data_IF_244728540716
#
_entry.id   IF_244728540716
#
_cell.length_a   1.000
_cell.length_b   1.000
_cell.length_c   1.000
_cell.angle_alpha   90.00
_cell.angle_beta   90.00
_cell.angle_gamma   90.00
#
_symmetry.space_group_name_H-M   'P 1'
#
loop_
_entity.id
_entity.type
_entity.pdbx_description
1 polymer ?
#
# COMPACT_ATOMS: atom_id res chain seq x y z
N UNK A 1 -6.99 60.45 25.87
CA UNK A 1 -6.42 59.74 24.88
C UNK A 1 -6.30 57.84 25.20
N UNK A 2 -7.42 57.27 24.37
CA UNK A 2 -6.88 55.49 25.02
C UNK A 2 -6.00 55.15 23.86
N UNK A 3 -5.18 54.19 24.96
CA UNK A 3 -4.23 53.49 24.39
C UNK A 3 -4.32 52.08 24.76
N UNK A 4 -4.72 51.29 23.82
CA UNK A 4 -5.22 49.77 24.40
C UNK A 4 -3.84 49.19 24.66
N UNK A 5 -4.58 47.82 25.39
CA UNK A 5 -3.74 47.27 25.99
C UNK A 5 -3.78 46.14 24.54
N UNK A 6 -1.92 45.75 23.99
CA UNK A 6 -2.03 44.71 23.72
C UNK A 6 -2.26 43.01 24.34
N UNK A 7 -3.32 42.61 24.61
CA UNK A 7 -3.46 41.49 25.00
C UNK A 7 -2.35 40.51 23.78
N UNK A 8 -1.48 40.00 24.28
CA UNK A 8 -1.16 38.44 23.44
C UNK A 8 -1.73 37.23 23.37
N UNK A 9 -2.86 37.13 22.74
CA UNK A 9 -3.72 36.48 22.67
C UNK A 9 -2.73 34.83 21.90
N UNK A 10 -1.94 34.51 23.02
CA UNK A 10 -1.38 33.43 22.44
C UNK A 10 -2.41 32.07 22.88
N UNK A 11 -3.36 31.89 22.25
CA UNK A 11 -4.32 30.93 22.45
C UNK A 11 -3.82 30.00 21.79
N UNK A 12 -3.80 28.72 22.64
CA UNK A 12 -3.78 27.38 22.09
C UNK A 12 -3.34 26.73 20.93
N UNK A 13 -2.11 26.57 20.47
CA UNK A 13 -2.19 24.89 20.10
C UNK A 13 -2.02 23.63 21.24
N UNK A 14 -3.63 23.58 21.51
CA UNK A 14 -3.29 22.88 22.02
C UNK A 14 -2.98 21.67 21.02
N UNK A 15 -1.85 20.97 21.84
CA UNK A 15 -1.09 20.21 21.66
C UNK A 15 -1.62 18.81 21.34
N UNK A 16 -2.63 18.44 19.75
CA UNK A 16 -3.24 17.44 19.09
C UNK A 16 -2.30 15.73 19.51
N UNK A 17 -1.43 16.08 19.37
CA UNK A 17 -0.08 14.77 19.51
C UNK A 17 -0.72 14.54 20.99
N UNK A 18 -0.77 14.69 22.17
CA UNK A 18 -1.33 14.42 23.24
C UNK A 18 -2.42 13.86 23.69
N UNK A 19 -3.77 14.27 22.68
CA UNK A 19 -4.77 14.10 23.02
C UNK A 19 -5.21 13.00 22.52
N UNK A 20 -4.44 12.32 21.21
CA UNK A 20 -4.13 11.51 20.06
C UNK A 20 -3.64 10.25 20.57
N UNK A 21 -2.60 10.36 21.71
CA UNK A 21 -1.98 9.20 22.61
C UNK A 21 -3.03 8.94 23.96
N UNK A 22 -3.99 9.30 23.65
CA UNK A 22 -5.04 9.31 24.77
C UNK A 22 -6.05 8.31 24.01
N UNK A 23 -6.20 9.04 22.86
CA UNK A 23 -7.28 7.90 22.05
C UNK A 23 -7.64 6.26 22.32
N UNK A 24 -8.61 5.51 22.41
CA UNK A 24 -8.62 3.84 22.47
C UNK A 24 -7.89 3.52 21.43
N UNK A 25 -7.04 2.56 21.39
CA UNK A 25 -6.44 1.83 20.21
C UNK A 25 -7.62 1.65 18.93
N UNK A 26 -7.42 1.56 18.04
CA UNK A 26 -8.38 1.19 17.18
C UNK A 26 -8.68 -0.14 17.47
N UNK A 27 -10.06 -0.66 16.93
CA UNK A 27 -10.68 -1.93 17.00
C UNK A 27 -9.38 -3.16 15.90
N UNK A 28 -9.55 -4.19 16.04
CA UNK A 28 -8.83 -5.02 15.18
C UNK A 28 -9.74 -5.10 14.16
N UNK A 29 -8.59 -5.53 12.70
CA UNK A 29 -9.11 -4.99 11.51
C UNK A 29 -9.89 -6.45 11.24
N UNK A 30 -9.86 -7.64 11.64
CA UNK A 30 -10.79 -8.48 11.40
C UNK A 30 -12.25 -8.51 12.00
N UNK A 31 -12.44 -7.40 12.78
CA UNK A 31 -14.01 -7.14 13.43
C UNK A 31 -14.57 -5.97 12.67
N UNK A 32 -13.90 -5.28 11.70
CA UNK A 32 -14.40 -4.15 10.81
C UNK A 32 -14.21 -4.50 9.53
N UNK A 33 -13.44 -5.14 8.85
CA UNK A 33 -13.27 -5.90 7.61
C UNK A 33 -14.60 -6.54 7.25
N UNK A 34 -15.31 -6.92 6.55
CA UNK A 34 -16.45 -7.11 5.98
C UNK A 34 -16.14 -7.87 4.47
N UNK A 35 -15.24 -9.03 5.67
CA UNK A 35 -14.70 -10.28 4.47
C UNK A 35 -14.45 -11.76 5.79
N UNK A 36 -14.86 -12.62 5.07
CA UNK A 36 -14.60 -14.18 5.66
C UNK A 36 -13.44 -14.86 5.08
N UNK A 37 -12.94 -16.06 6.10
CA UNK A 37 -11.98 -16.68 5.76
C UNK A 37 -12.32 -17.38 4.15
N UNK A 38 -13.71 -17.69 4.38
CA UNK A 38 -14.17 -18.34 2.82
C UNK A 38 -13.95 -17.80 1.38
N UNK A 39 -13.54 -16.54 1.73
CA UNK A 39 -13.45 -15.52 0.47
C UNK A 39 -12.64 -15.65 -0.49
N UNK A 40 -12.08 -16.00 -1.68
CA UNK A 40 -11.11 -16.10 -2.18
C UNK A 40 -10.58 -14.39 -2.54
N UNK A 41 -8.86 -14.23 -2.77
CA UNK A 41 -8.47 -12.50 -3.34
C UNK A 41 -8.93 -11.90 -4.03
N UNK A 42 -9.79 -12.59 -5.18
CA UNK A 42 -10.85 -11.80 -6.15
C UNK A 42 -11.99 -10.97 -5.22
N UNK A 43 -12.70 -12.12 -4.58
CA UNK A 43 -13.71 -11.18 -3.98
C UNK A 43 -13.44 -10.21 -2.75
N UNK A 44 -12.25 -10.82 -2.17
CA UNK A 44 -11.96 -9.70 -0.90
C UNK A 44 -11.40 -7.96 -1.81
N UNK A 45 -10.90 -8.48 -3.30
CA UNK A 45 -10.68 -7.08 -3.35
C UNK A 45 -11.76 -6.27 -4.11
N UNK A 46 -12.64 -7.46 -4.59
CA UNK A 46 -14.37 -6.48 -5.28
C UNK A 46 -14.73 -6.27 -3.87
N UNK A 47 -15.09 -6.72 -2.84
CA UNK A 47 -15.34 -5.86 -1.19
C UNK A 47 -14.49 -4.75 -1.13
N UNK A 48 -12.80 -4.28 -1.27
CA UNK A 48 -12.18 -3.54 -0.98
C UNK A 48 -13.03 -2.41 -1.86
N UNK A 49 -12.73 -2.57 -3.82
CA UNK A 49 -13.33 -1.81 -4.72
C UNK A 49 -14.60 -1.38 -3.74
N UNK A 50 -15.64 -2.22 -3.68
CA UNK A 50 -17.27 -1.16 -3.13
C UNK A 50 -16.74 -0.02 -1.96
N UNK A 51 -15.93 -0.97 -0.82
CA UNK A 51 -16.01 0.46 0.01
C UNK A 51 -15.15 1.25 -0.45
N UNK A 52 -14.01 1.44 -1.07
CA UNK A 52 -13.42 2.29 -1.75
C UNK A 52 -14.32 3.70 -2.40
N UNK A 53 -15.14 2.95 -3.53
CA UNK A 53 -16.02 3.89 -4.05
C UNK A 53 -16.91 4.65 -3.11
N UNK A 54 -17.78 3.64 -2.42
CA UNK A 54 -18.79 4.31 -1.52
C UNK A 54 -18.12 5.20 -0.69
N UNK A 55 -17.04 5.51 0.27
CA UNK A 55 -15.80 6.20 0.62
C UNK A 55 -15.82 7.43 -0.13
N UNK A 56 -15.16 7.38 -1.53
CA UNK A 56 -14.89 8.41 -1.97
C UNK A 56 -15.85 9.05 -2.66
N UNK A 57 -17.07 8.64 -3.29
CA UNK A 57 -18.64 8.75 -3.36
C UNK A 57 -19.08 9.98 -2.46
N UNK A 58 -18.83 9.33 -1.17
CA UNK A 58 -18.91 10.41 0.16
C UNK A 58 -18.16 11.52 0.72
N UNK A 59 -17.07 11.35 -0.21
CA UNK A 59 -16.19 12.28 -0.19
C UNK A 59 -15.13 12.36 1.36
N UNK A 60 -15.33 10.88 1.83
CA UNK A 60 -14.43 10.72 3.27
C UNK A 60 -15.57 11.26 4.29
N UNK A 61 -16.50 11.88 4.70
CA UNK A 61 -17.15 12.65 5.11
C UNK A 61 -18.31 11.63 6.09
N UNK A 62 -18.72 11.65 7.41
CA UNK A 62 -19.63 11.03 7.66
C UNK A 62 -19.55 9.61 7.94
N UNK A 63 -20.72 8.74 7.30
CA UNK A 63 -20.28 7.04 7.26
C UNK A 63 -19.32 6.86 6.29
N UNK A 64 -18.82 7.58 4.81
CA UNK A 64 -17.79 7.54 4.10
C UNK A 64 -16.42 7.72 5.03
N UNK A 65 -16.36 8.07 6.00
CA UNK A 65 -15.06 7.75 6.46
C UNK A 65 -14.81 6.20 7.20
N UNK A 66 -16.73 5.87 8.01
CA UNK A 66 -16.14 4.48 8.02
C UNK A 66 -15.80 3.86 6.63
N UNK A 67 -16.58 3.90 5.13
CA UNK A 67 -15.83 3.06 4.70
C UNK A 67 -15.04 2.74 4.36
N UNK A 68 -14.10 4.40 4.47
CA UNK A 68 -12.31 3.99 4.19
C UNK A 68 -11.78 3.30 5.05
N UNK A 69 -12.13 3.04 6.56
CA UNK A 69 -11.38 2.06 7.80
C UNK A 69 -11.91 0.81 7.45
N UNK A 70 -12.82 0.36 6.91
CA UNK A 70 -13.41 -0.70 6.15
C UNK A 70 -12.35 -0.89 5.50
N UNK A 71 -12.48 -0.04 4.25
CA UNK A 71 -11.11 -0.38 3.24
C UNK A 71 -9.51 -1.26 3.79
N UNK A 72 -9.45 0.00 4.68
CA UNK A 72 -7.89 -0.29 5.06
C UNK A 72 -7.79 -1.74 5.82
N UNK A 73 -9.03 -1.86 7.08
CA UNK A 73 -9.23 -3.18 7.18
C UNK A 73 -9.65 -4.60 6.31
N UNK A 74 -9.58 -4.35 5.08
CA UNK A 74 -9.75 -5.36 3.97
C UNK A 74 -8.30 -5.32 3.35
N UNK A 75 -7.47 -4.88 3.32
CA UNK A 75 -6.19 -4.35 2.47
C UNK A 75 -5.60 -5.29 3.97
N UNK A 76 -5.29 -4.94 5.09
CA UNK A 76 -4.78 -5.90 6.59
C UNK A 76 -4.97 -7.42 5.87
N UNK A 77 -5.83 -7.80 5.63
CA UNK A 77 -6.57 -8.88 5.69
C UNK A 77 -5.82 -9.85 4.25
N UNK A 78 -5.63 -8.92 2.91
CA UNK A 78 -5.47 -9.57 1.97
C UNK A 78 -4.30 -10.94 1.40
N UNK A 79 -3.67 -10.49 2.80
CA UNK A 79 -2.30 -11.32 2.23
C UNK A 79 -2.48 -12.51 3.29
N UNK A 80 -3.54 -12.33 4.27
CA UNK A 80 -4.27 -13.37 4.67
C UNK A 80 -4.53 -14.89 3.77
N UNK A 81 -4.92 -14.40 2.20
CA UNK A 81 -5.83 -15.21 1.19
C UNK A 81 -4.15 -15.88 0.50
N UNK A 82 -4.25 -17.26 0.11
CA UNK A 82 -3.57 -17.95 -0.73
C UNK A 82 -4.09 -17.21 -2.40
N UNK A 83 -2.96 -16.35 -2.59
CA UNK A 83 -2.98 -16.21 -3.88
C UNK A 83 -3.20 -17.40 -4.99
N UNK A 84 -4.03 -17.16 -6.44
CA UNK A 84 -4.30 -18.65 -7.07
C UNK A 84 -2.77 -18.94 -8.03
N UNK A 85 -1.76 -17.84 -7.94
CA UNK A 85 -0.39 -17.93 -8.12
C UNK A 85 -0.06 -16.72 -7.77
N UNK A 86 1.92 -17.43 -7.78
CA UNK A 86 2.82 -15.95 -7.02
C UNK A 86 2.93 -14.92 -8.18
N UNK A 87 3.11 -15.45 -9.34
CA UNK A 87 3.60 -14.61 -10.45
C UNK A 87 2.21 -14.21 -11.54
N UNK A 88 1.94 -12.82 -11.77
CA UNK A 88 1.79 -12.28 -12.39
C UNK A 88 1.60 -12.29 -14.07
N UNK A 89 1.03 -12.48 -14.96
CA UNK A 89 1.93 -12.25 -16.16
C UNK A 89 2.33 -11.06 -16.65
N UNK A 90 1.57 -9.84 -16.31
CA UNK A 90 2.57 -8.36 -16.78
C UNK A 90 3.80 -8.35 -15.36
N UNK A 91 4.59 -9.39 -15.13
CA UNK A 91 5.79 -9.35 -14.41
C UNK A 91 6.16 -8.98 -13.20
N UNK A 92 5.20 -8.83 -12.19
CA UNK A 92 5.32 -8.51 -10.73
C UNK A 92 4.43 -9.49 -9.87
N UNK A 93 5.11 -10.27 -8.50
CA UNK A 93 4.76 -10.89 -7.50
C UNK A 93 3.22 -10.08 -7.06
N UNK A 94 2.52 -11.56 -7.22
CA UNK A 94 1.19 -10.65 -6.51
C UNK A 94 1.07 -10.55 -4.69
N UNK A 95 1.99 -10.90 -3.98
CA UNK A 95 2.20 -10.44 -2.66
C UNK A 95 2.70 -9.11 -2.54
N UNK A 96 3.87 -8.83 -3.75
CA UNK A 96 4.54 -7.20 -3.97
C UNK A 96 3.16 -6.72 -3.77
N UNK A 97 2.33 -6.44 -5.22
CA UNK A 97 1.07 -5.97 -5.49
C UNK A 97 0.43 -5.90 -4.47
N UNK A 98 -0.07 -6.58 -3.18
CA UNK A 98 -0.88 -6.68 -2.58
C UNK A 98 -0.19 -5.66 -1.49
N UNK A 99 0.70 -5.85 -1.19
CA UNK A 99 1.89 -5.10 -0.18
C UNK A 99 1.22 -3.32 -0.50
N UNK A 100 1.59 -3.05 -1.67
CA UNK A 100 1.59 -1.56 -2.07
C UNK A 100 0.04 -1.39 -2.01
N UNK A 101 -0.71 -2.21 -2.12
CA UNK A 101 -2.25 -1.33 -1.61
C UNK A 101 -2.68 -1.50 -0.41
N UNK A 102 -1.50 -2.14 0.41
CA UNK A 102 -1.70 -1.81 1.70
C UNK A 102 -0.94 -0.77 2.38
N UNK A 103 0.43 -0.64 1.71
CA UNK A 103 0.85 0.84 2.20
C UNK A 103 0.24 1.87 1.62
N UNK A 104 -0.53 2.06 0.56
CA UNK A 104 -1.09 3.32 0.21
C UNK A 104 -2.39 3.34 0.98
N UNK A 105 -2.96 2.51 1.39
CA UNK A 105 -4.22 2.53 2.64
C UNK A 105 -3.85 3.16 3.65
N UNK A 106 -3.01 2.64 4.56
CA UNK A 106 -1.79 2.74 5.66
C UNK A 106 -1.76 4.33 5.28
N UNK A 107 -1.10 4.95 4.68
CA UNK A 107 -0.46 6.02 4.21
C UNK A 107 -1.81 7.05 4.43
N UNK A 108 -3.17 7.01 3.72
CA UNK A 108 -4.40 7.57 3.66
C UNK A 108 -4.49 7.31 4.55
N UNK A 109 -4.81 6.59 5.73
CA UNK A 109 -4.95 6.62 6.73
C UNK A 109 -4.07 7.45 7.94
N UNK A 110 -3.03 7.50 7.84
CA UNK A 110 -1.68 7.92 8.36
C UNK A 110 -2.10 9.26 8.42
N UNK A 111 -2.44 9.85 6.87
CA UNK A 111 -2.76 11.84 6.76
C UNK A 111 -3.89 11.73 7.45
N UNK A 112 -5.02 11.24 7.21
CA UNK A 112 -6.34 11.78 8.13
C UNK A 112 -5.94 11.60 9.61
N UNK A 113 -5.21 10.78 10.39
CA UNK A 113 -5.14 11.06 11.42
C UNK A 113 -4.35 12.46 11.88
N UNK A 114 -3.66 12.13 10.75
CA UNK A 114 -2.59 13.88 10.96
C UNK A 114 -3.48 14.96 11.03
N UNK A 115 -4.95 14.91 10.56
CA UNK A 115 -5.57 16.03 10.30
C UNK A 115 -5.35 16.46 9.04
N UNK A 116 -5.32 15.86 8.01
CA UNK A 116 -5.09 16.29 6.69
C UNK A 116 -6.52 16.32 6.06
N UNK A 117 -6.85 17.56 5.48
CA UNK A 117 -8.09 17.74 4.61
C UNK A 117 -8.82 16.39 4.28
N UNK A 118 -9.96 16.11 4.02
CA UNK A 118 -10.37 15.03 3.26
C UNK A 118 -10.53 15.18 2.15
N UNK A 119 -10.86 16.35 1.50
CA UNK A 119 -10.87 16.65 0.37
C UNK A 119 -9.03 16.60 -0.26
N UNK A 120 -7.89 17.16 0.25
CA UNK A 120 -6.74 16.47 -0.57
C UNK A 120 -6.44 15.03 -0.52
N UNK A 121 -7.31 14.39 0.48
CA UNK A 121 -6.82 12.98 -0.18
C UNK A 121 -7.97 11.97 -1.00
N UNK A 122 -8.45 12.75 -1.98
CA UNK A 122 -9.42 11.91 -2.63
C UNK A 122 -8.74 11.39 -3.76
N UNK A 123 -7.74 12.11 -4.60
CA UNK A 123 -6.68 11.61 -5.43
C UNK A 123 -6.03 10.45 -4.70
N UNK A 124 -5.68 10.59 -3.59
CA UNK A 124 -4.87 9.43 -3.42
C UNK A 124 -5.76 8.15 -2.74
N UNK A 125 -6.97 7.99 -2.57
CA UNK A 125 -8.13 7.56 -2.83
C UNK A 125 -8.29 7.01 -4.08
N UNK A 126 -8.33 7.96 -4.93
CA UNK A 126 -8.41 7.10 -6.04
C UNK A 126 -7.65 6.19 -6.72
N UNK A 127 -6.46 7.15 -6.41
CA UNK A 127 -5.29 6.08 -6.81
C UNK A 127 -5.82 4.67 -6.46
N UNK A 128 -5.64 4.51 -5.13
CA UNK A 128 -6.20 3.09 -4.54
C UNK A 128 -6.88 2.15 -5.15
N UNK A 129 -8.09 3.44 -5.98
CA UNK A 129 -9.19 2.25 -6.40
C UNK A 129 -8.72 2.02 -7.57
N UNK A 130 -7.91 2.67 -8.32
CA UNK A 130 -7.05 2.48 -9.75
C UNK A 130 -6.41 1.37 -9.88
N UNK A 131 -5.43 1.03 -8.40
CA UNK A 131 -4.19 -0.15 -8.39
C UNK A 131 -5.08 -1.10 -7.89
N UNK A 132 -6.13 -1.12 -6.87
CA UNK A 132 -7.25 -2.03 -7.01
C UNK A 132 -7.56 -2.94 -8.01
N UNK A 133 -7.89 -2.08 -8.92
CA UNK A 133 -8.55 -2.71 -10.26
C UNK A 133 -7.85 -2.99 -11.37
N UNK A 134 -6.74 -2.62 -11.23
CA UNK A 134 -5.31 -2.94 -11.82
C UNK A 134 -4.74 -4.21 -11.55
N UNK A 135 -4.96 -4.61 -10.37
CA UNK A 135 -4.83 -5.65 -9.64
C UNK A 135 -5.95 -6.89 -9.98
N UNK A 136 -6.85 -6.52 -9.85
CA UNK A 136 -7.96 -7.55 -10.44
C UNK A 136 -7.95 -8.23 -11.60
N UNK A 137 -8.06 -7.29 -12.27
CA UNK A 137 -7.79 -7.14 -14.10
C UNK A 137 -6.17 -8.41 -14.14
N UNK A 138 -5.19 -8.00 -13.86
CA UNK A 138 -3.77 -8.76 -13.80
C UNK A 138 -4.33 -9.96 -13.37
N UNK A 139 -5.14 -10.22 -12.77
CA UNK A 139 -5.72 -11.78 -11.52
C UNK A 139 -6.12 -12.29 -12.71
N UNK A 140 -7.16 -11.85 -13.15
CA UNK A 140 -8.18 -12.54 -14.06
C UNK A 140 -7.36 -12.60 -16.02
N UNK A 141 -6.48 -12.18 -16.33
CA UNK A 141 -5.51 -12.57 -17.43
C UNK A 141 -4.26 -13.39 -16.63
N UNK A 142 -4.32 -13.77 -15.63
CA UNK A 142 -3.70 -15.19 -15.30
C UNK A 142 -2.02 -14.81 -14.72
N UNK A 143 -1.38 -16.05 -14.41
CA UNK A 143 -0.13 -15.90 -14.06
C UNK A 143 0.14 -17.12 -13.55
N UNK A 144 1.58 -17.29 -13.45
CA UNK A 144 2.37 -18.80 -13.32
C UNK A 144 3.30 -18.57 -12.13
N UNK A 145 4.57 -19.84 -12.07
CA UNK A 145 5.25 -19.48 -11.07
C UNK A 145 6.30 -18.67 -10.71
N UNK A 146 6.86 -18.34 -9.74
CA UNK A 146 7.93 -16.94 -9.81
C UNK A 146 9.07 -17.21 -11.18
N UNK A 147 9.49 -16.57 -11.83
CA UNK A 147 10.75 -16.20 -12.35
C UNK A 147 11.73 -16.80 -11.92
N UNK A 148 12.96 -17.55 -12.45
CA UNK A 148 13.91 -18.35 -11.64
C UNK A 148 15.05 -16.67 -10.92
N UNK A 149 14.83 -16.94 -9.84
CA UNK A 149 15.86 -15.18 -9.26
C UNK A 149 17.11 -15.65 -10.12
N UNK A 150 17.55 -14.28 -9.86
CA UNK A 150 18.60 -13.89 -10.90
C UNK A 150 20.01 -14.36 -10.18
N UNK A 151 19.97 -14.55 -9.05
CA UNK A 151 21.61 -15.07 -8.27
C UNK A 151 21.25 -16.46 -8.79
N UNK A 152 19.91 -17.34 -9.06
CA UNK A 152 20.49 -18.84 -9.63
C UNK A 152 20.78 -18.68 -11.11
N UNK A 153 20.42 -17.77 -12.07
CA UNK A 153 20.56 -17.92 -13.80
C UNK A 153 22.06 -17.37 -13.75
N UNK A 154 22.63 -16.14 -12.41
CA UNK A 154 23.78 -15.87 -12.69
C UNK A 154 24.86 -16.68 -12.48
N UNK A 155 24.72 -17.46 -11.21
CA UNK A 155 25.33 -18.54 -11.19
C UNK A 155 25.63 -19.45 -11.90
N UNK A 156 24.54 -20.50 -12.76
CA UNK A 156 25.01 -21.07 -14.37
C UNK A 156 25.74 -20.07 -15.72
N UNK A 157 26.01 -18.49 -15.61
CA UNK A 157 26.39 -17.53 -16.62
C UNK A 157 27.88 -17.36 -15.88
N UNK A 158 28.88 -17.93 -15.49
CA UNK A 158 29.85 -18.05 -14.74
C UNK A 158 31.25 -18.90 -15.65
N UNK A 159 31.07 -18.90 -16.78
CA UNK A 159 32.21 -19.63 -17.09
C UNK A 159 33.54 -18.57 -17.84
N UNK A 160 34.48 -18.94 -17.12
CA UNK A 160 36.23 -18.70 -17.67
C UNK A 160 36.25 -17.28 -18.57
N UNK A 161 36.57 -16.29 -17.50
CA UNK A 161 37.40 -15.24 -17.48
C UNK A 161 38.75 -15.11 -16.89
N UNK A 162 39.34 -16.12 -16.30
CA UNK A 162 40.36 -16.66 -15.83
C UNK A 162 41.39 -16.99 -17.06
N UNK A 163 41.06 -17.03 -18.15
CA UNK A 163 42.09 -17.55 -19.45
C UNK A 163 42.55 -15.70 -19.85
N UNK A 164 42.86 -14.92 -18.92
CA UNK A 164 43.67 -13.95 -20.03
C UNK A 164 45.12 -13.71 -19.15
N UNK A 165 45.46 -15.15 -19.84
CA UNK A 165 46.70 -15.03 -19.90
C UNK A 165 47.35 -14.37 -21.32
N UNK A 166 47.47 -12.71 -20.95
CA UNK A 166 47.87 -12.14 -22.37
C UNK A 166 49.63 -12.52 -22.32
N UNK A 167 50.49 -13.55 -23.21
CA UNK A 167 51.51 -14.14 -23.19
C UNK A 167 52.50 -12.80 -23.68
N UNK A 168 52.90 -12.29 -22.71
CA UNK A 168 53.76 -11.08 -23.68
C UNK A 168 55.15 -11.76 -24.64
N UNK A 169 54.68 -11.62 -25.85
CA UNK A 169 55.79 -12.12 -26.31
C UNK A 169 57.41 -11.72 -25.63
N UNK A 170 58.39 -12.66 -26.36
CA UNK A 170 60.12 -12.49 -25.50
C UNK A 170 60.56 -11.37 -26.79
N UNK A 171 60.84 -10.33 -25.19
CA UNK A 171 61.66 -9.42 -26.46
C UNK A 171 63.42 -9.76 -26.00
N UNK A 172 63.56 -10.39 -27.11
CA UNK A 172 64.86 -10.40 -27.45
C UNK A 172 65.82 -9.69 -28.55
N UNK A 173 66.77 -9.38 -27.59
CA UNK A 173 68.21 -9.09 -28.48
C UNK A 173 68.21 -8.63 -30.19
#
# INVERSE_FOLDING_TARGET
MAGLLVLAAAACRRDLAEERASAPAPPPAAQIAPVTESMTLEERLERLSQELSAAYQGRLEGEALGRLLRAEAITDRLLEVKAPFPWLARGYSVDARLRQLQALADRIIAELRRGADPEDLLDEVRALMAATEDLRVALQEGGGDMPTPLDSLLANTLPDTSEATISEGPTGE
#
